data_IF_818607388147
#
_entry.id   IF_818607388147
#
_cell.length_a   1.000
_cell.length_b   1.000
_cell.length_c   1.000
_cell.angle_alpha   90.00
_cell.angle_beta   90.00
_cell.angle_gamma   90.00
#
_symmetry.space_group_name_H-M   'P 1'
#
loop_
_entity.id
_entity.type
_entity.pdbx_description
1 polymer ?
#
# COMPACT_ATOMS: atom_id res chain seq x y z
N UNK A 1 -15.87 84.73 7.57
CA UNK A 1 -14.75 84.66 6.83
C UNK A 1 -14.05 83.64 7.89
N UNK A 2 -14.32 83.73 9.17
CA UNK A 2 -13.25 83.18 10.21
C UNK A 2 -14.03 81.18 10.33
N UNK A 3 -15.00 81.45 10.36
CA UNK A 3 -15.66 79.84 10.19
C UNK A 3 -15.47 79.17 9.23
N UNK A 4 -14.90 79.60 7.97
CA UNK A 4 -14.74 78.95 6.74
C UNK A 4 -13.16 78.32 7.25
N UNK A 5 -12.30 79.75 7.35
CA UNK A 5 -11.16 79.19 7.49
C UNK A 5 -11.00 78.46 8.85
N UNK A 6 -11.49 78.29 10.00
CA UNK A 6 -11.63 77.09 11.52
C UNK A 6 -12.17 75.59 10.85
N UNK A 7 -12.77 75.62 9.81
CA UNK A 7 -13.35 74.50 9.04
C UNK A 7 -12.14 73.91 8.30
N UNK A 8 -11.80 75.04 7.20
CA UNK A 8 -10.45 74.27 6.49
C UNK A 8 -9.41 73.65 7.52
N UNK A 9 -9.28 74.57 8.31
CA UNK A 9 -7.97 73.99 9.42
C UNK A 9 -8.12 72.79 9.61
N UNK A 10 -9.20 72.47 10.31
CA UNK A 10 -9.92 71.07 10.91
C UNK A 10 -9.86 70.13 9.77
N UNK A 11 -10.37 70.42 8.52
CA UNK A 11 -10.25 69.27 8.02
C UNK A 11 -8.80 68.78 7.01
N UNK A 12 -7.85 69.79 7.49
CA UNK A 12 -6.04 69.90 6.92
C UNK A 12 -5.89 68.73 8.15
N UNK A 13 -6.16 69.48 9.58
CA UNK A 13 -5.43 68.65 10.64
C UNK A 13 -5.91 67.03 10.79
N UNK A 14 -6.86 67.13 10.43
CA UNK A 14 -8.00 65.49 10.04
C UNK A 14 -7.24 64.57 9.22
N UNK A 15 -6.61 65.50 8.08
CA UNK A 15 -5.91 64.89 6.92
C UNK A 15 -4.79 64.48 6.83
N UNK A 16 -4.08 65.25 7.76
CA UNK A 16 -2.77 65.18 8.44
C UNK A 16 -2.83 64.06 9.72
N UNK A 17 -3.28 63.82 10.29
CA UNK A 17 -3.19 62.77 11.61
C UNK A 17 -3.89 61.39 10.54
N UNK A 18 -4.92 61.70 9.58
CA UNK A 18 -4.33 60.09 9.07
C UNK A 18 -3.88 59.75 7.95
N UNK A 19 -3.06 60.57 7.59
CA UNK A 19 -1.98 60.46 6.35
C UNK A 19 -1.00 59.65 7.58
N UNK A 20 -0.44 60.38 8.66
CA UNK A 20 0.69 59.92 9.73
C UNK A 20 0.22 58.37 10.06
N UNK A 21 -0.90 58.41 10.17
CA UNK A 21 -1.96 56.91 10.55
C UNK A 21 -1.26 55.75 9.23
N UNK A 22 -1.49 56.27 8.37
CA UNK A 22 -1.78 55.30 7.24
C UNK A 22 0.04 55.22 7.24
N UNK A 23 0.97 55.94 7.03
CA UNK A 23 2.38 55.30 7.03
C UNK A 23 3.26 55.07 7.75
N UNK A 24 2.60 55.04 9.20
CA UNK A 24 2.58 54.32 10.18
C UNK A 24 2.40 52.71 9.90
N UNK A 25 1.06 52.61 9.75
CA UNK A 25 0.53 51.19 9.00
C UNK A 25 1.42 50.66 8.15
N UNK A 26 1.68 51.54 7.15
CA UNK A 26 2.54 51.34 5.78
C UNK A 26 3.73 50.51 5.97
N UNK A 27 4.59 51.59 7.21
CA UNK A 27 5.88 50.82 7.91
C UNK A 27 5.98 49.91 8.75
N UNK A 28 5.27 49.46 9.28
CA UNK A 28 4.32 47.78 9.46
C UNK A 28 4.31 47.04 9.05
N UNK A 29 3.54 47.17 7.94
CA UNK A 29 3.47 46.04 7.19
C UNK A 29 4.71 45.87 6.37
N UNK A 30 5.71 46.85 5.71
CA UNK A 30 7.10 46.37 5.25
C UNK A 30 8.04 45.67 6.17
N UNK A 31 8.02 46.03 7.20
CA UNK A 31 8.70 45.62 8.57
C UNK A 31 7.96 43.90 8.43
N UNK A 32 6.64 43.47 8.86
CA UNK A 32 6.38 42.44 8.73
C UNK A 32 6.74 41.61 7.29
N UNK A 33 6.48 41.82 6.42
CA UNK A 33 7.37 41.43 4.97
C UNK A 33 8.82 41.12 5.03
N UNK A 34 9.24 42.06 5.41
CA UNK A 34 11.10 42.06 5.41
C UNK A 34 11.22 40.57 6.30
N UNK A 35 10.72 40.32 7.50
CA UNK A 35 10.61 39.28 8.39
C UNK A 35 10.18 38.67 7.71
N UNK A 36 9.13 38.05 6.87
CA UNK A 36 8.12 36.83 6.59
C UNK A 36 9.76 36.27 5.40
N UNK A 37 9.69 37.64 4.28
CA UNK A 37 10.85 36.69 3.68
C UNK A 37 12.21 36.17 4.00
N UNK A 38 12.91 36.67 5.10
CA UNK A 38 13.99 36.21 5.93
C UNK A 38 13.47 34.85 6.28
N UNK A 39 12.48 34.23 6.99
CA UNK A 39 12.19 33.74 6.97
C UNK A 39 11.46 32.32 6.02
N UNK A 40 11.24 32.81 4.78
CA UNK A 40 11.39 32.07 3.90
C UNK A 40 12.73 31.82 3.08
N UNK A 41 13.73 32.81 3.19
CA UNK A 41 15.23 32.27 3.15
C UNK A 41 15.58 31.29 3.71
N UNK A 42 15.36 31.09 5.16
CA UNK A 42 15.55 30.10 6.23
C UNK A 42 14.93 28.93 5.38
N UNK A 43 14.01 28.85 5.63
CA UNK A 43 13.50 27.94 5.06
C UNK A 43 13.70 26.70 3.70
N UNK A 44 13.56 27.79 2.55
CA UNK A 44 14.30 27.03 1.19
C UNK A 44 15.80 26.26 1.11
N UNK A 45 16.71 26.50 2.17
CA UNK A 45 17.53 25.31 2.15
C UNK A 45 17.12 24.20 3.09
N UNK A 46 16.18 24.60 3.79
CA UNK A 46 15.65 23.24 4.84
C UNK A 46 15.39 22.28 3.69
N UNK A 47 13.80 23.21 2.71
CA UNK A 47 13.39 22.44 2.11
C UNK A 47 14.04 21.06 0.80
N UNK A 48 15.67 21.78 0.52
CA UNK A 48 16.58 21.29 -0.30
C UNK A 48 16.94 20.00 0.28
N UNK A 49 17.07 20.24 1.55
CA UNK A 49 18.41 19.66 2.36
C UNK A 49 16.71 17.88 2.18
N UNK A 50 15.74 18.27 2.67
CA UNK A 50 14.83 16.89 2.56
C UNK A 50 14.58 16.61 1.30
N UNK A 51 14.72 17.03 0.89
CA UNK A 51 14.47 16.27 -0.82
C UNK A 51 16.11 15.79 -1.12
N UNK A 52 16.90 16.18 -0.48
CA UNK A 52 18.21 15.28 -1.31
C UNK A 52 18.17 14.05 -0.05
N UNK A 53 18.04 14.47 1.26
CA UNK A 53 17.15 12.90 1.99
C UNK A 53 16.95 12.44 1.37
N UNK A 54 15.33 12.78 0.99
CA UNK A 54 14.18 11.62 0.68
C UNK A 54 15.00 10.71 -0.73
N UNK A 55 15.66 11.31 -1.43
CA UNK A 55 16.71 10.87 -2.95
C UNK A 55 17.64 9.69 -2.37
N UNK A 56 17.99 10.24 -1.70
CA UNK A 56 19.24 9.59 -0.89
C UNK A 56 18.59 8.06 0.02
N UNK A 57 17.15 8.08 0.53
CA UNK A 57 16.10 6.51 0.97
C UNK A 57 16.07 6.43 -0.06
N UNK A 58 15.46 6.49 -1.20
CA UNK A 58 14.91 6.14 -2.12
C UNK A 58 16.30 5.27 -3.19
N UNK A 59 17.65 6.18 -3.00
CA UNK A 59 18.33 5.51 -3.66
C UNK A 59 19.07 4.12 -2.83
N UNK A 60 18.88 4.44 -1.27
CA UNK A 60 19.15 3.31 -0.55
C UNK A 60 18.09 1.94 -0.42
N UNK A 61 16.99 2.22 -0.55
CA UNK A 61 15.55 1.48 -1.22
C UNK A 61 16.33 0.28 -1.76
N UNK A 62 16.07 1.23 -3.26
CA UNK A 62 16.83 0.55 -4.52
C UNK A 62 17.94 -0.20 -4.45
N UNK A 63 18.74 0.07 -3.92
CA UNK A 63 19.98 -0.93 -3.74
C UNK A 63 19.60 -2.43 -2.78
N UNK A 64 19.01 -1.70 -1.81
CA UNK A 64 18.68 -3.20 -1.38
C UNK A 64 17.75 -4.16 -1.53
N UNK A 65 16.75 -3.74 -2.93
CA UNK A 65 15.66 -3.80 -3.39
C UNK A 65 16.62 -4.67 -4.30
N UNK A 66 17.62 -4.54 -4.47
CA UNK A 66 18.52 -4.97 -6.03
C UNK A 66 19.35 -6.27 -5.02
N UNK A 67 20.00 -5.85 -4.41
CA UNK A 67 21.06 -7.33 -3.41
C UNK A 67 20.03 -8.31 -3.07
N UNK A 68 18.93 -7.88 -2.64
CA UNK A 68 18.16 -8.55 -2.27
C UNK A 68 17.43 -9.84 -3.13
N UNK A 69 17.20 -9.50 -4.20
CA UNK A 69 16.62 -9.50 -5.66
C UNK A 69 17.93 -11.07 -6.07
N UNK A 70 19.43 -10.17 -6.39
CA UNK A 70 20.22 -10.83 -6.54
C UNK A 70 20.18 -11.99 -5.36
N UNK A 71 20.33 -11.95 -4.26
CA UNK A 71 20.70 -13.28 -3.21
C UNK A 71 19.44 -14.04 -3.56
N UNK A 72 18.25 -13.54 -3.53
CA UNK A 72 17.34 -14.65 -3.87
C UNK A 72 17.52 -15.56 -4.93
N UNK A 73 18.03 -14.40 -6.03
CA UNK A 73 18.71 -15.60 -7.42
C UNK A 73 19.24 -16.38 -7.37
N UNK A 74 20.65 -16.08 -6.37
CA UNK A 74 21.64 -16.98 -6.51
C UNK A 74 21.38 -18.32 -5.52
N UNK A 75 20.20 -17.70 -4.53
CA UNK A 75 19.45 -19.01 -3.84
C UNK A 75 18.94 -19.55 -4.57
N UNK A 76 17.94 -19.45 -5.12
CA UNK A 76 17.01 -20.16 -6.39
C UNK A 76 18.64 -21.22 -7.39
N UNK A 77 19.45 -20.38 -8.14
CA UNK A 77 20.39 -21.29 -8.68
C UNK A 77 20.86 -22.15 -8.12
N UNK A 78 21.18 -22.64 -6.51
CA UNK A 78 21.59 -23.08 -5.27
C UNK A 78 20.76 -24.51 -5.39
N UNK A 79 19.66 -24.03 -4.80
CA UNK A 79 18.18 -25.09 -4.98
C UNK A 79 18.29 -25.92 -6.31
N UNK A 80 18.38 -25.22 -7.51
CA UNK A 80 18.21 -26.09 -9.07
C UNK A 80 19.21 -27.21 -9.34
N UNK A 81 19.89 -27.27 -8.11
CA UNK A 81 20.89 -28.02 -8.38
C UNK A 81 20.72 -29.50 -7.57
N UNK A 82 19.34 -29.61 -7.20
CA UNK A 82 18.94 -30.71 -6.59
C UNK A 82 17.70 -31.18 -7.47
N UNK A 83 18.56 -32.07 -7.81
CA UNK A 83 16.82 -33.17 -8.97
C UNK A 83 16.04 -33.26 -7.89
N UNK A 84 14.80 -32.60 -7.97
CA UNK A 84 14.02 -32.63 -7.92
C UNK A 84 12.74 -32.40 -8.73
N UNK A 85 11.98 -33.14 -9.83
CA UNK A 85 11.02 -33.24 -10.49
C UNK A 85 10.21 -32.65 -10.34
N UNK A 86 9.46 -31.78 -8.99
CA UNK A 86 8.68 -30.93 -8.30
C UNK A 86 8.93 -29.52 -8.75
N UNK A 87 10.53 -28.97 -8.54
CA UNK A 87 10.94 -27.27 -8.97
C UNK A 87 10.49 -27.21 -9.90
N UNK A 88 10.51 -27.76 -10.98
CA UNK A 88 11.11 -27.31 -12.52
C UNK A 88 9.81 -26.41 -12.94
N UNK A 89 9.07 -25.60 -12.45
CA UNK A 89 7.82 -24.82 -12.98
C UNK A 89 8.64 -23.45 -12.36
N UNK A 90 9.54 -23.53 -11.41
CA UNK A 90 9.87 -21.64 -11.22
C UNK A 90 10.84 -21.37 -11.77
N UNK A 91 10.79 -21.81 -12.87
CA UNK A 91 11.79 -21.02 -13.93
C UNK A 91 11.51 -20.85 -15.40
N UNK A 92 9.98 -20.41 -15.44
CA UNK A 92 9.45 -20.05 -16.50
C UNK A 92 9.52 -18.09 -16.43
N UNK A 93 9.54 -17.74 -16.99
CA UNK A 93 10.40 -16.29 -16.84
C UNK A 93 8.69 -15.70 -17.50
N UNK A 94 7.65 -16.06 -17.27
CA UNK A 94 6.57 -15.48 -17.24
C UNK A 94 6.70 -13.51 -16.73
N UNK A 95 6.46 -12.86 -17.48
CA UNK A 95 6.26 -11.35 -17.21
C UNK A 95 4.42 -11.57 -16.92
N UNK A 96 4.49 -10.67 -15.59
CA UNK A 96 3.69 -11.21 -15.28
C UNK A 96 2.80 -10.30 -15.74
N UNK A 97 1.56 -10.82 -16.20
CA UNK A 97 0.33 -10.02 -17.04
C UNK A 97 -0.66 -9.95 -16.58
N UNK A 98 -1.34 -8.78 -16.16
CA UNK A 98 -2.56 -8.53 -15.29
C UNK A 98 -3.66 -8.83 -16.23
N UNK A 99 -4.72 -9.03 -15.23
CA UNK A 99 -6.29 -9.54 -15.68
C UNK A 99 -6.58 -8.16 -15.96
N UNK A 100 -7.59 -8.01 -17.42
CA UNK A 100 -8.91 -7.06 -17.60
C UNK A 100 -9.43 -6.94 -16.14
N UNK A 101 -10.01 -5.27 -16.42
CA UNK A 101 -11.70 -5.19 -15.16
C UNK A 101 -12.24 -6.43 -15.47
N UNK A 102 -12.36 -6.74 -16.41
CA UNK A 102 -13.83 -7.48 -16.70
C UNK A 102 -13.93 -9.19 -16.47
N UNK A 103 -12.55 -9.58 -16.66
CA UNK A 103 -11.87 -10.23 -16.41
C UNK A 103 -11.85 -10.70 -15.16
N UNK A 104 -11.07 -9.68 -13.93
CA UNK A 104 -11.50 -10.10 -12.53
C UNK A 104 -12.57 -9.99 -12.21
N UNK A 105 -13.85 -9.10 -12.78
CA UNK A 105 -15.06 -9.12 -11.95
C UNK A 105 -15.72 -10.68 -12.74
N UNK A 106 -15.94 -11.22 -13.49
CA UNK A 106 -16.07 -12.81 -13.94
C UNK A 106 -15.11 -13.68 -12.86
N UNK A 107 -14.29 -13.46 -12.84
CA UNK A 107 -13.22 -14.33 -11.43
C UNK A 107 -13.85 -14.22 -10.32
N UNK A 108 -14.20 -13.11 -10.02
CA UNK A 108 -14.99 -12.54 -8.41
C UNK A 108 -16.10 -12.96 -8.18
N UNK A 109 -16.81 -13.42 -9.24
CA UNK A 109 -18.03 -13.69 -9.24
C UNK A 109 -18.31 -15.31 -9.03
N UNK A 110 -17.69 -16.29 -9.74
CA UNK A 110 -17.05 -17.51 -10.25
C UNK A 110 -16.94 -17.74 -8.77
N UNK A 111 -16.00 -16.79 -8.01
CA UNK A 111 -15.41 -17.19 -6.58
C UNK A 111 -16.06 -16.77 -5.33
N UNK A 112 -17.09 -16.02 -5.62
CA UNK A 112 -18.34 -15.60 -4.46
C UNK A 112 -18.92 -17.22 -4.18
N UNK A 113 -18.81 -17.74 -5.28
CA UNK A 113 -20.11 -18.72 -5.13
C UNK A 113 -19.68 -20.06 -4.24
N UNK A 114 -18.09 -20.17 -3.77
CA UNK A 114 -17.56 -21.02 -2.77
C UNK A 114 -17.06 -20.61 -1.64
N UNK A 115 -17.51 -19.30 -1.51
CA UNK A 115 -17.12 -18.53 -0.13
C UNK A 115 -18.05 -19.17 0.91
N UNK A 116 -17.08 -19.50 2.07
CA UNK A 116 -17.06 -19.79 3.35
C UNK A 116 -18.37 -19.37 3.54
N UNK A 117 -19.46 -20.03 4.28
CA UNK A 117 -20.38 -18.91 5.55
C UNK A 117 -19.51 -18.15 6.48
N UNK A 118 -18.33 -18.63 7.14
CA UNK A 118 -18.21 -17.41 8.26
C UNK A 118 -17.37 -16.45 7.64
N UNK A 119 -16.79 -16.48 6.18
CA UNK A 119 -16.49 -15.38 5.63
C UNK A 119 -17.42 -14.77 5.16
N UNK A 120 -18.63 -14.97 5.01
CA UNK A 120 -20.02 -14.07 4.64
C UNK A 120 -20.53 -13.56 5.46
N UNK A 121 -20.31 -14.25 7.24
CA UNK A 121 -20.64 -13.44 8.33
C UNK A 121 -19.37 -12.75 8.86
N UNK A 122 -18.04 -12.66 8.29
CA UNK A 122 -17.00 -11.77 9.00
C UNK A 122 -17.50 -10.37 7.70
N UNK A 123 -17.39 -10.65 6.42
CA UNK A 123 -17.17 -9.23 5.31
C UNK A 123 -19.46 -9.91 4.91
N UNK A 124 -20.44 -9.29 5.96
CA UNK A 124 -21.88 -9.09 5.72
C UNK A 124 -22.24 -8.35 4.02
N UNK A 125 -21.25 -7.54 3.49
CA UNK A 125 -22.16 -6.68 2.72
C UNK A 125 -20.96 -7.88 1.28
N UNK A 126 -21.96 -7.70 0.21
CA UNK A 126 -20.94 -8.51 -0.94
C UNK A 126 -20.15 -7.45 -1.58
N UNK A 127 -20.24 -5.94 -1.42
CA UNK A 127 -19.40 -5.78 -1.86
C UNK A 127 -17.59 -5.36 -0.90
N UNK A 128 -18.56 -5.85 0.58
CA UNK A 128 -16.87 -6.13 1.32
C UNK A 128 -15.89 -7.38 0.68
N UNK A 129 -16.91 -8.28 0.02
CA UNK A 129 -16.03 -9.47 -0.32
C UNK A 129 -15.59 -9.77 -1.61
N UNK A 130 -16.42 -8.90 -2.17
CA UNK A 130 -15.87 -8.44 -3.71
C UNK A 130 -14.59 -7.39 -3.62
N UNK A 131 -14.47 -6.68 -2.85
CA UNK A 131 -13.24 -5.84 -2.78
C UNK A 131 -11.71 -6.74 -2.51
N UNK A 132 -12.15 -7.70 -1.46
CA UNK A 132 -11.19 -8.98 -1.11
C UNK A 132 -10.73 -9.59 -2.44
N UNK A 133 -11.73 -10.40 -3.18
CA UNK A 133 -11.76 -11.33 -4.15
C UNK A 133 -10.68 -10.44 -5.23
N UNK A 134 -11.44 -9.18 -5.40
CA UNK A 134 -10.42 -8.49 -7.01
C UNK A 134 -9.23 -7.98 -6.35
N UNK A 135 -8.99 -7.73 -4.64
CA UNK A 135 -7.57 -7.63 -4.62
C UNK A 135 -6.28 -9.15 -4.74
N UNK A 136 -7.39 -9.92 -4.58
CA UNK A 136 -6.52 -11.37 -4.65
C UNK A 136 -6.39 -11.55 -6.30
N UNK A 137 -7.46 -11.29 -6.97
CA UNK A 137 -7.33 -11.52 -8.72
C UNK A 137 -6.38 -10.64 -9.53
N UNK A 138 -5.75 -9.49 -8.86
CA UNK A 138 -5.48 -8.82 -9.57
C UNK A 138 -4.09 -8.76 -8.95
N UNK A 139 -3.72 -9.62 -7.72
CA UNK A 139 -2.17 -10.04 -7.76
C UNK A 139 -1.57 -11.60 -8.16
N UNK A 140 -2.26 -11.92 -9.19
CA UNK A 140 -1.79 -13.08 -9.68
C UNK A 140 -2.12 -13.04 -11.20
N UNK A 141 -0.97 -13.59 -12.00
CA UNK A 141 -1.49 -13.49 -13.35
C UNK A 141 -2.02 -14.40 -14.39
N UNK A 142 -3.09 -13.74 -14.87
CA UNK A 142 -4.07 -14.03 -15.85
C UNK A 142 -4.18 -15.27 -16.22
N UNK A 143 -3.36 -16.07 -15.94
CA UNK A 143 -3.89 -17.38 -16.72
C UNK A 143 -3.74 -18.19 -15.23
N UNK A 144 -3.18 -18.13 -14.20
CA UNK A 144 -3.76 -19.07 -13.16
C UNK A 144 -4.99 -18.39 -12.02
N UNK A 145 -4.69 -19.49 -11.18
CA UNK A 145 -6.50 -19.32 -10.20
C UNK A 145 -5.52 -19.99 -9.10
N UNK A 146 -5.70 -19.42 -8.09
CA UNK A 146 -5.38 -20.00 -6.64
C UNK A 146 -6.33 -20.53 -6.12
N UNK A 147 -7.79 -20.65 -6.40
CA UNK A 147 -9.20 -21.06 -5.72
C UNK A 147 -9.60 -22.39 -6.15
N UNK A 148 -9.74 -22.19 -7.79
CA UNK A 148 -10.28 -23.39 -8.67
C UNK A 148 -9.37 -23.43 -9.64
N UNK A 149 -8.22 -23.10 -9.83
CA UNK A 149 -7.04 -23.59 -10.59
C UNK A 149 -6.32 -25.47 -10.26
N UNK A 150 -5.36 -25.88 -11.16
CA UNK A 150 -5.12 -27.17 -11.01
C UNK A 150 -3.70 -26.64 -9.72
N UNK A 151 -4.18 -28.19 -8.90
CA UNK A 151 -2.85 -28.08 -7.80
C UNK A 151 -1.60 -28.75 -8.54
N UNK A 152 -1.20 -29.16 -9.34
CA UNK A 152 0.11 -29.31 -10.31
C UNK A 152 0.82 -27.62 -10.36
N UNK A 153 0.03 -26.95 -10.44
CA UNK A 153 1.06 -25.61 -10.21
C UNK A 153 1.16 -24.29 -9.46
N UNK A 154 2.19 -24.24 -9.52
CA UNK A 154 2.00 -22.71 -8.13
C UNK A 154 1.38 -21.40 -9.06
N UNK A 155 0.74 -20.94 -7.93
CA UNK A 155 0.18 -19.33 -8.31
C UNK A 155 1.11 -18.45 -7.81
N UNK A 156 1.66 -17.74 -8.38
CA UNK A 156 2.77 -16.83 -7.77
C UNK A 156 2.55 -15.34 -7.45
N UNK A 157 2.43 -14.96 -6.16
CA UNK A 157 1.81 -13.45 -6.13
C UNK A 157 2.83 -12.38 -6.17
N UNK A 158 2.09 -11.21 -6.85
CA UNK A 158 2.51 -10.29 -7.51
C UNK A 158 2.09 -9.00 -7.07
N UNK A 159 1.37 -9.11 -5.88
CA UNK A 159 1.15 -7.75 -5.15
C UNK A 159 1.39 -7.37 -4.08
N UNK A 160 1.40 -6.88 -2.85
CA UNK A 160 1.78 -6.17 -2.25
C UNK A 160 2.97 -7.38 -1.04
N UNK A 161 4.23 -7.36 -0.60
CA UNK A 161 4.71 -7.98 0.16
C UNK A 161 5.08 -7.34 1.66
N UNK A 162 4.98 -8.24 2.84
CA UNK A 162 5.32 -7.64 3.35
C UNK A 162 6.55 -6.82 4.21
N UNK A 163 6.73 -5.77 4.38
CA UNK A 163 7.88 -5.30 4.84
C UNK A 163 9.06 -6.69 6.05
N UNK A 164 8.65 -7.07 6.84
CA UNK A 164 9.22 -7.78 7.96
C UNK A 164 9.71 -8.93 7.35
N UNK A 165 9.01 -9.53 6.65
CA UNK A 165 9.18 -11.06 5.99
C UNK A 165 9.51 -11.04 4.58
N UNK A 166 8.77 -10.25 3.60
CA UNK A 166 8.83 -10.30 2.84
C UNK A 166 7.88 -11.77 1.66
N UNK A 167 6.54 -11.73 2.83
CA UNK A 167 5.55 -12.61 2.27
C UNK A 167 3.95 -11.95 1.52
N UNK A 168 3.92 -12.90 0.81
CA UNK A 168 2.18 -12.38 0.15
C UNK A 168 1.08 -11.83 1.36
N UNK A 169 1.18 -10.67 1.33
CA UNK A 169 -0.07 -9.63 2.12
C UNK A 169 -1.18 -8.91 1.21
N UNK A 170 -2.11 -8.66 2.04
CA UNK A 170 -3.33 -7.78 1.45
C UNK A 170 -3.49 -6.96 2.23
N UNK A 171 -3.63 -5.54 2.42
CA UNK A 171 -4.19 -4.49 3.73
C UNK A 171 -5.73 -4.35 3.30
N UNK A 172 -6.50 -4.09 4.14
CA UNK A 172 -7.74 -4.11 4.19
C UNK A 172 -8.05 -3.53 5.23
N UNK A 173 -9.22 -2.88 5.68
CA UNK A 173 -9.66 -2.35 6.43
C UNK A 173 -10.94 -3.11 7.21
N UNK A 174 -10.72 -3.78 8.34
CA UNK A 174 -11.53 -5.05 9.09
C UNK A 174 -13.00 -4.56 9.48
N UNK A 175 -13.69 -4.94 8.82
CA UNK A 175 -15.48 -5.12 9.42
C UNK A 175 -14.69 -4.22 11.26
N UNK A 176 -15.54 -3.04 11.69
CA UNK A 176 -15.75 -2.75 12.75
C UNK A 176 -14.38 -2.03 12.75
N UNK A 177 -13.17 -1.71 12.05
CA UNK A 177 -12.14 -1.19 12.44
C UNK A 177 -11.72 0.09 11.61
N UNK A 178 -11.29 1.29 11.77
CA UNK A 178 -11.04 2.44 10.93
C UNK A 178 -9.73 2.59 10.40
N UNK A 179 -8.57 1.58 10.65
CA UNK A 179 -7.65 1.73 10.36
C UNK A 179 -7.37 0.81 9.12
N UNK A 180 -6.59 1.04 8.21
CA UNK A 180 -6.09 -0.35 7.37
C UNK A 180 -5.51 -1.28 8.31
N UNK A 181 -5.40 -2.82 7.99
CA UNK A 181 -4.85 -3.89 8.06
C UNK A 181 -4.44 -4.39 7.44
N UNK A 182 -2.87 -5.07 7.62
CA UNK A 182 -2.34 -6.32 6.68
C UNK A 182 -2.52 -7.52 7.61
N UNK A 183 -2.75 -8.50 6.14
CA UNK A 183 -2.99 -10.06 6.96
C UNK A 183 -2.52 -10.47 5.44
N UNK A 184 -1.67 -11.86 5.58
CA UNK A 184 -0.87 -12.66 4.87
C UNK A 184 -2.14 -13.19 3.70
N UNK A 185 -1.72 -13.45 2.32
CA UNK A 185 -2.93 -13.95 1.53
C UNK A 185 -3.32 -15.14 1.44
N UNK A 186 -2.15 -16.08 2.11
CA UNK A 186 -2.73 -17.76 2.80
C UNK A 186 -3.45 -17.70 3.55
N UNK A 187 -3.37 -16.75 4.76
CA UNK A 187 -4.58 -16.66 5.73
C UNK A 187 -5.69 -16.25 5.39
N UNK A 188 -5.70 -15.52 4.28
CA UNK A 188 -7.17 -14.61 4.00
C UNK A 188 -7.62 -15.55 2.93
N UNK A 189 -6.95 -16.54 1.90
CA UNK A 189 -7.36 -17.50 1.22
C UNK A 189 -7.87 -18.71 1.91
N UNK A 190 -7.55 -19.40 3.35
CA UNK A 190 -8.13 -20.34 3.64
C UNK A 190 -9.02 -20.03 4.39
N UNK A 191 -9.29 -18.69 4.92
CA UNK A 191 -10.47 -18.02 5.99
C UNK A 191 -11.55 -18.00 4.92
N UNK A 192 -11.55 -17.73 3.50
CA UNK A 192 -12.12 -17.74 2.78
C UNK A 192 -12.81 -19.20 2.00
N UNK A 193 -12.05 -19.82 2.08
CA UNK A 193 -12.17 -21.07 1.40
C UNK A 193 -11.64 -22.58 1.95
N UNK A 194 -10.99 -22.53 3.01
CA UNK A 194 -10.73 -23.87 3.86
C UNK A 194 -12.17 -24.43 3.87
N UNK A 195 -11.91 -26.14 3.97
CA UNK A 195 -13.58 -26.72 4.82
C UNK A 195 -13.58 -26.55 6.53
N UNK A 196 -14.29 -26.73 7.12
CA UNK A 196 -14.49 -26.98 8.54
C UNK A 196 -13.77 -27.67 9.06
N UNK A 197 -12.43 -28.36 8.87
CA UNK A 197 -11.55 -29.23 9.40
C UNK A 197 -10.32 -28.84 8.97
N UNK A 198 -10.13 -28.30 7.98
CA UNK A 198 -8.49 -27.88 7.56
C UNK A 198 -8.84 -26.40 8.19
N UNK A 199 -9.63 -25.90 8.30
CA UNK A 199 -9.73 -24.53 8.94
C UNK A 199 -9.16 -24.68 10.81
N UNK A 200 -9.69 -25.39 11.35
CA UNK A 200 -9.55 -24.83 12.75
C UNK A 200 -8.16 -25.92 12.78
N UNK A 201 -7.66 -26.74 12.20
CA UNK A 201 -6.15 -26.89 12.20
C UNK A 201 -5.08 -25.77 11.56
N UNK A 202 -5.19 -25.41 10.62
CA UNK A 202 -4.41 -24.05 10.27
C UNK A 202 -4.56 -23.14 11.32
N UNK A 203 -5.95 -22.40 11.97
CA UNK A 203 -6.29 -21.73 13.07
C UNK A 203 -5.42 -21.87 14.75
N UNK A 204 -4.84 -23.00 14.68
CA UNK A 204 -3.98 -23.04 15.54
C UNK A 204 -2.60 -23.02 15.19
N UNK A 205 -2.10 -22.48 14.29
CA UNK A 205 -0.94 -22.15 14.07
C UNK A 205 -0.37 -20.94 14.20
N UNK A 206 0.21 -20.64 14.53
CA UNK A 206 1.07 -19.42 14.57
C UNK A 206 0.65 -18.17 13.70
N UNK A 207 0.29 -17.01 13.89
CA UNK A 207 -0.32 -16.14 13.41
C UNK A 207 0.79 -15.34 12.34
N UNK A 208 1.55 -16.08 11.42
CA UNK A 208 2.45 -15.83 10.55
C UNK A 208 1.32 -16.53 9.34
N UNK A 209 2.57 -16.15 8.37
CA UNK A 209 1.99 -16.72 7.04
C UNK A 209 2.30 -18.52 7.34
N UNK A 210 1.48 -19.30 6.42
CA UNK A 210 1.23 -20.36 6.40
C UNK A 210 2.30 -20.84 5.32
N UNK A 211 3.13 -22.10 5.80
CA UNK A 211 4.07 -22.84 4.75
C UNK A 211 3.41 -23.47 4.14
N UNK A 212 4.12 -23.65 2.47
CA UNK A 212 3.66 -23.89 1.20
C UNK A 212 4.11 -25.34 0.93
N UNK A 213 3.42 -26.29 0.75
CA UNK A 213 4.09 -27.65 0.50
C UNK A 213 4.88 -27.54 -1.04
N UNK A 214 4.51 -26.98 -1.59
CA UNK A 214 5.32 -26.63 -2.56
C UNK A 214 6.93 -25.89 -2.32
N UNK A 215 7.21 -25.31 -1.52
CA UNK A 215 8.56 -24.88 -1.06
C UNK A 215 8.48 -23.60 -1.75
N UNK A 216 7.67 -22.73 -2.19
CA UNK A 216 7.74 -21.61 -2.62
C UNK A 216 6.90 -20.68 -1.54
N UNK A 217 7.64 -19.85 -1.09
CA UNK A 217 6.89 -18.96 0.06
C UNK A 217 5.96 -17.96 -0.83
N UNK A 218 5.92 -17.30 -2.26
CA UNK A 218 5.56 -16.40 -2.60
C UNK A 218 3.80 -17.33 -3.41
N UNK A 219 3.84 -18.75 -3.42
CA UNK A 219 2.71 -19.61 -3.84
C UNK A 219 1.64 -19.25 -2.99
N UNK A 220 0.54 -18.86 -3.48
CA UNK A 220 -0.87 -18.89 -2.79
C UNK A 220 -1.61 -19.53 -3.66
N UNK A 221 -1.33 -20.88 -4.25
CA UNK A 221 -2.55 -21.80 -4.36
C UNK A 221 -2.66 -22.56 -2.91
N UNK A 222 -4.06 -22.25 -3.00
CA UNK A 222 -4.85 -22.94 -1.76
C UNK A 222 -4.30 -24.62 -1.27
N UNK A 223 -4.72 -25.25 -2.39
CA UNK A 223 -4.10 -26.26 -2.56
C UNK A 223 -2.35 -26.70 -2.39
N UNK A 224 -1.73 -25.74 -1.83
CA UNK A 224 -0.81 -25.58 -1.90
C UNK A 224 -0.08 -25.62 -0.19
N UNK A 225 -0.92 -25.29 0.49
CA UNK A 225 -0.81 -24.92 2.01
C UNK A 225 -0.88 -26.08 2.65
N UNK A 226 0.30 -26.12 3.43
CA UNK A 226 1.03 -27.29 4.14
C UNK A 226 0.44 -26.95 5.40
N UNK A 227 -0.64 -28.29 5.53
CA UNK A 227 -1.42 -28.85 6.95
C UNK A 227 0.26 -29.40 7.39
N UNK A 228 0.82 -29.90 7.78
CA UNK A 228 2.12 -30.28 8.19
C UNK A 228 3.19 -29.24 8.18
N UNK A 229 4.15 -29.43 9.51
CA UNK A 229 5.23 -28.42 9.79
C UNK A 229 6.78 -29.61 9.49
#
# INVERSE_FOLDING_TARGET
MNALYENEKTILSKSMEALEKAEKEADETVRAADIAEARLNDLLPLQAALMELQAQYEAACSQVRIECQSQYTAMLNQTLKGDSAYTDRYASQETFEPRSPEEVEALCRAWEHYVHPRAREFWQTAEARIEILQKIARGVHRGYDPVLGDDKQCVVWYGDLSEDDNLPVIRMVKPGETQESQTYVNRTLVFLYADEESFNELQEKPKKAFTMACANPLCVNLTHIALDD
#
